data_IF_717593288158
#
_entry.id   IF_717593288158
#
_cell.length_a   1.000
_cell.length_b   1.000
_cell.length_c   1.000
_cell.angle_alpha   90.00
_cell.angle_beta   90.00
_cell.angle_gamma   90.00
#
_symmetry.space_group_name_H-M   'P 1'
#
loop_
_entity.id
_entity.type
_entity.pdbx_description
1 polymer ?
#
# COMPACT_ATOMS: atom_id res chain seq x y z
N UNK A 1 1.80 21.96 -25.35
CA UNK A 1 2.20 23.18 -25.49
C UNK A 1 3.18 23.13 -24.29
N UNK A 2 4.13 24.36 -24.01
CA UNK A 2 4.89 24.46 -22.89
C UNK A 2 4.99 26.01 -22.41
N UNK A 3 5.32 25.95 -21.47
CA UNK A 3 5.31 27.31 -20.75
C UNK A 3 6.85 27.52 -20.21
N UNK A 4 7.95 28.40 -21.07
CA UNK A 4 9.13 28.24 -20.90
C UNK A 4 9.69 29.87 -20.17
N UNK A 5 10.18 29.50 -18.73
CA UNK A 5 10.72 30.87 -18.11
C UNK A 5 12.34 30.75 -17.74
N UNK A 6 12.89 29.56 -18.16
CA UNK A 6 14.48 29.55 -17.23
C UNK A 6 15.25 30.37 -17.98
N UNK A 7 14.79 31.35 -19.27
CA UNK A 7 15.80 32.44 -19.42
C UNK A 7 16.12 33.38 -18.20
N UNK A 8 15.44 33.14 -17.44
CA UNK A 8 15.33 34.77 -16.15
C UNK A 8 15.65 33.91 -14.68
N UNK A 9 16.15 34.56 -13.80
CA UNK A 9 15.86 33.95 -12.57
C UNK A 9 14.40 33.85 -12.06
N UNK A 10 13.55 35.07 -12.80
CA UNK A 10 12.41 34.69 -12.27
C UNK A 10 11.07 33.50 -12.50
N UNK A 11 10.07 33.50 -12.10
CA UNK A 11 9.50 32.33 -12.66
C UNK A 11 7.72 32.72 -13.30
N UNK A 12 7.89 31.86 -14.13
CA UNK A 12 6.61 31.78 -14.80
C UNK A 12 5.33 31.62 -13.56
N UNK A 13 4.15 32.56 -13.58
CA UNK A 13 3.45 32.70 -12.63
C UNK A 13 1.69 32.90 -13.56
N UNK A 14 0.55 32.20 -13.30
CA UNK A 14 -0.52 32.58 -14.10
C UNK A 14 -0.91 31.74 -15.24
N UNK A 15 0.14 30.65 -15.54
CA UNK A 15 0.15 29.91 -16.95
C UNK A 15 -0.59 28.48 -16.56
N UNK A 16 -1.78 28.81 -17.78
CA UNK A 16 -2.62 27.39 -17.26
C UNK A 16 -3.01 27.05 -18.95
N UNK A 17 -3.40 25.64 -18.78
CA UNK A 17 -4.22 24.92 -19.69
C UNK A 17 -5.39 24.72 -19.24
N UNK A 18 -6.67 24.84 -19.49
CA UNK A 18 -7.85 24.60 -19.37
C UNK A 18 -8.71 23.85 -20.44
N UNK A 19 -9.17 22.49 -20.64
CA UNK A 19 -10.13 21.89 -21.31
C UNK A 19 -9.00 21.60 -22.34
N UNK A 20 -9.75 20.63 -23.32
CA UNK A 20 -9.18 20.14 -24.98
C UNK A 20 -8.55 18.98 -24.63
N UNK A 21 -8.37 18.61 -26.02
CA UNK A 21 -7.13 17.51 -25.82
C UNK A 21 -5.72 17.68 -26.68
N UNK A 22 -5.22 16.98 -26.21
CA UNK A 22 -3.81 16.98 -27.49
C UNK A 22 -3.46 15.50 -27.88
N UNK A 23 -2.73 15.07 -29.34
CA UNK A 23 -2.71 14.26 -29.81
C UNK A 23 -1.26 13.82 -30.35
N UNK A 24 -0.57 12.90 -29.77
CA UNK A 24 0.66 12.45 -30.57
C UNK A 24 1.98 13.43 -29.95
N UNK A 25 2.72 13.79 -31.00
CA UNK A 25 3.96 14.91 -30.43
C UNK A 25 5.16 14.12 -29.76
N UNK A 26 6.66 14.17 -30.07
CA UNK A 26 7.40 13.74 -29.59
C UNK A 26 8.13 13.71 -28.23
N UNK A 27 7.49 14.99 -27.25
CA UNK A 27 7.04 15.41 -26.06
C UNK A 27 5.72 15.19 -25.34
N UNK A 28 5.58 15.96 -24.46
CA UNK A 28 4.27 16.09 -23.33
C UNK A 28 3.51 16.54 -23.72
N UNK A 29 1.98 16.23 -23.43
CA UNK A 29 1.09 17.19 -24.16
C UNK A 29 0.91 19.00 -23.55
N UNK A 30 1.62 18.78 -22.27
CA UNK A 30 1.89 20.21 -21.87
C UNK A 30 3.12 19.72 -20.70
N UNK A 31 3.79 21.44 -20.76
CA UNK A 31 5.59 21.00 -20.06
C UNK A 31 5.14 22.43 -19.27
N UNK A 32 6.10 21.82 -18.01
CA UNK A 32 5.95 23.70 -17.05
C UNK A 32 7.55 23.73 -17.24
N UNK A 33 8.42 24.44 -17.34
CA UNK A 33 9.96 25.02 -17.40
C UNK A 33 9.64 26.35 -16.40
N UNK A 34 10.41 25.85 -15.22
CA UNK A 34 10.90 27.28 -14.13
C UNK A 34 8.96 27.83 -13.95
N UNK A 35 8.09 26.96 -13.72
CA UNK A 35 6.79 28.11 -13.49
C UNK A 35 6.53 27.38 -11.85
N UNK A 36 5.95 28.72 -11.10
CA UNK A 36 5.73 28.82 -9.85
C UNK A 36 4.54 29.42 -9.28
N UNK A 37 3.16 28.37 -8.96
CA UNK A 37 1.90 29.07 -8.55
C UNK A 37 1.68 29.92 -7.69
N UNK A 38 2.88 30.11 -6.68
CA UNK A 38 2.69 30.90 -5.70
C UNK A 38 1.82 30.28 -4.74
N UNK A 39 1.66 30.85 -3.64
CA UNK A 39 0.63 30.36 -2.47
C UNK A 39 -0.64 29.94 -2.99
N UNK A 40 -1.16 30.81 -4.13
CA UNK A 40 -2.60 31.13 -4.99
C UNK A 40 -2.69 29.81 -5.61
N UNK A 41 -1.64 28.89 -5.61
CA UNK A 41 -1.51 27.43 -6.28
C UNK A 41 -1.79 28.53 -8.20
N UNK A 42 -1.89 28.67 -8.67
CA UNK A 42 -2.35 29.95 -9.66
C UNK A 42 -1.37 29.33 -10.91
N UNK A 43 -1.45 28.25 -11.44
CA UNK A 43 -0.84 27.90 -12.76
C UNK A 43 -1.24 26.80 -13.17
N UNK A 44 -1.02 26.00 -14.00
CA UNK A 44 -1.05 24.09 -14.49
C UNK A 44 -1.91 23.65 -15.25
N UNK A 45 -2.75 22.33 -15.27
CA UNK A 45 -4.01 21.80 -16.22
C UNK A 45 -4.86 21.44 -15.45
N UNK A 46 -5.88 21.97 -16.21
CA UNK A 46 -7.59 21.41 -15.83
C UNK A 46 -7.75 20.62 -17.21
N UNK A 47 -8.89 19.80 -16.85
CA UNK A 47 -9.77 19.20 -17.70
C UNK A 47 -9.14 19.26 -19.15
N UNK A 48 -7.93 18.29 -18.99
CA UNK A 48 -7.40 17.92 -20.15
C UNK A 48 -7.49 16.35 -20.80
N UNK A 49 -7.42 16.26 -21.71
CA UNK A 49 -7.07 14.90 -22.69
C UNK A 49 -6.01 15.00 -23.39
N UNK A 50 -4.65 13.75 -22.86
CA UNK A 50 -3.53 13.34 -23.49
C UNK A 50 -3.39 12.05 -24.43
N UNK A 51 -3.17 12.36 -25.75
CA UNK A 51 -3.43 11.03 -25.73
C UNK A 51 -2.71 10.59 -26.81
N UNK A 52 -1.86 9.64 -26.84
CA UNK A 52 -0.28 9.07 -27.48
C UNK A 52 0.93 10.02 -27.43
N UNK A 53 0.97 10.89 -26.59
CA UNK A 53 2.41 11.53 -26.54
C UNK A 53 3.35 10.34 -26.51
N UNK A 54 4.97 10.96 -26.55
CA UNK A 54 6.09 10.72 -26.64
C UNK A 54 6.46 10.41 -25.92
N UNK A 55 5.92 11.23 -25.57
CA UNK A 55 6.72 11.76 -23.51
C UNK A 55 5.46 11.06 -22.40
N UNK A 56 5.39 11.81 -21.31
CA UNK A 56 4.63 12.08 -20.57
C UNK A 56 3.16 12.82 -20.58
N UNK A 57 2.04 12.80 -20.00
CA UNK A 57 0.77 13.28 -20.44
C UNK A 57 1.01 14.80 -20.22
N UNK A 58 0.93 14.74 -19.00
CA UNK A 58 1.66 16.05 -18.79
C UNK A 58 2.96 16.02 -17.90
N UNK A 59 3.85 17.22 -18.03
CA UNK A 59 5.38 17.18 -17.57
C UNK A 59 5.58 18.44 -16.77
N UNK A 60 6.41 18.41 -15.64
CA UNK A 60 7.02 19.36 -14.30
C UNK A 60 8.11 19.19 -14.97
N UNK A 61 9.19 19.89 -16.12
CA UNK A 61 10.53 19.43 -16.28
C UNK A 61 11.64 19.62 -14.89
N UNK A 62 12.64 18.88 -15.07
CA UNK A 62 13.40 17.95 -14.14
C UNK A 62 15.09 18.63 -14.13
N UNK A 63 15.29 18.91 -13.30
CA UNK A 63 16.82 19.56 -13.42
C UNK A 63 17.55 20.90 -14.25
N UNK A 64 17.82 21.17 -14.89
CA UNK A 64 18.71 22.56 -15.45
C UNK A 64 18.25 22.18 -16.80
N UNK A 65 17.99 23.79 -17.45
CA UNK A 65 17.93 23.99 -18.78
C UNK A 65 18.70 24.83 -19.06
N UNK A 66 20.34 25.13 -19.44
CA UNK A 66 21.19 26.15 -20.38
C UNK A 66 21.75 26.99 -18.78
N UNK A 67 21.88 25.98 -17.89
CA UNK A 67 22.84 26.12 -16.70
C UNK A 67 21.50 27.34 -15.46
N UNK A 68 20.25 26.81 -16.14
CA UNK A 68 19.27 27.24 -14.25
C UNK A 68 18.20 26.00 -14.83
N UNK A 69 17.89 26.01 -13.07
CA UNK A 69 17.11 25.32 -12.81
C UNK A 69 15.68 25.36 -13.57
N UNK A 70 15.03 24.52 -14.06
CA UNK A 70 13.85 24.23 -14.71
C UNK A 70 12.99 23.68 -14.18
N UNK A 71 12.48 23.66 -12.91
CA UNK A 71 11.67 22.93 -11.87
C UNK A 71 10.80 23.70 -11.68
N UNK A 72 9.40 23.32 -11.13
CA UNK A 72 8.28 23.94 -11.32
C UNK A 72 7.93 23.36 -9.28
N UNK A 73 6.90 25.05 -8.72
CA UNK A 73 6.46 24.76 -7.44
C UNK A 73 5.12 24.93 -7.91
N UNK A 74 4.07 25.11 -6.95
CA UNK A 74 2.74 25.07 -6.40
C UNK A 74 2.11 25.36 -7.73
N UNK A 75 1.82 24.02 -8.10
CA UNK A 75 1.00 24.25 -9.75
C UNK A 75 -0.14 23.06 -9.18
N UNK A 76 -1.08 23.21 -9.87
CA UNK A 76 -2.44 22.40 -9.87
C UNK A 76 -2.64 21.16 -11.01
N UNK A 77 -2.67 20.33 -10.89
CA UNK A 77 -2.69 19.08 -11.65
C UNK A 77 -4.02 18.27 -11.94
N UNK A 78 -5.48 18.57 -12.29
CA UNK A 78 -6.45 18.87 -11.76
C UNK A 78 -7.80 18.61 -13.19
N UNK A 79 -8.22 16.64 -13.06
CA UNK A 79 -8.81 16.51 -14.06
C UNK A 79 -8.42 16.07 -15.31
N UNK A 80 -7.35 14.43 -15.11
CA UNK A 80 -6.13 15.19 -16.21
C UNK A 80 -6.59 14.06 -17.01
N UNK A 81 -7.07 13.19 -18.24
CA UNK A 81 -7.37 11.67 -18.43
C UNK A 81 -5.68 11.40 -19.33
N UNK A 82 -5.05 10.68 -18.98
CA UNK A 82 -4.06 10.24 -20.09
C UNK A 82 -3.87 8.89 -20.66
N UNK A 83 -4.03 8.66 -22.32
CA UNK A 83 -4.26 7.69 -22.91
C UNK A 83 -2.90 6.77 -23.77
N UNK A 84 -1.97 5.53 -23.15
CA UNK A 84 -1.40 5.53 -24.07
C UNK A 84 -0.13 6.07 -24.59
N UNK A 85 0.25 6.95 -23.25
CA UNK A 85 1.50 8.09 -23.45
C UNK A 85 2.72 7.05 -23.45
N UNK A 86 3.87 7.10 -24.42
CA UNK A 86 5.22 6.25 -24.26
C UNK A 86 5.96 6.21 -23.22
N UNK A 87 5.63 7.39 -21.92
CA UNK A 87 6.56 7.34 -20.97
C UNK A 87 5.40 7.48 -19.40
N UNK A 88 5.53 8.18 -19.08
CA UNK A 88 4.33 8.01 -17.64
C UNK A 88 2.60 8.79 -18.08
N UNK A 89 1.56 8.54 -17.49
CA UNK A 89 0.06 9.25 -17.62
C UNK A 89 0.31 10.76 -16.91
N UNK A 90 1.46 11.40 -15.66
CA UNK A 90 2.02 12.38 -15.89
C UNK A 90 3.08 12.12 -15.19
N UNK A 91 3.97 13.04 -14.80
CA UNK A 91 5.37 13.44 -14.60
C UNK A 91 5.73 14.39 -13.88
N UNK A 92 5.32 14.76 -12.72
CA UNK A 92 5.45 15.27 -11.84
C UNK A 92 6.75 15.77 -11.11
N UNK A 93 7.92 15.62 -11.36
CA UNK A 93 8.69 15.24 -10.78
C UNK A 93 9.49 16.65 -10.83
N UNK A 94 10.79 16.89 -10.09
CA UNK A 94 11.77 17.96 -9.85
C UNK A 94 12.79 18.05 -10.28
N UNK A 95 13.57 16.52 -9.98
CA UNK A 95 15.02 15.61 -9.33
C UNK A 95 14.53 14.46 -10.71
N UNK A 96 15.78 14.59 -11.21
CA UNK A 96 15.95 13.24 -11.78
C UNK A 96 17.44 12.81 -11.92
N UNK A 97 17.35 11.50 -11.96
CA UNK A 97 19.00 10.78 -11.87
C UNK A 97 20.10 11.24 -10.79
N UNK A 98 21.31 11.42 -11.04
CA UNK A 98 22.26 11.27 -9.83
C UNK A 98 22.01 12.88 -9.31
N UNK A 99 22.27 12.87 -8.19
CA UNK A 99 22.38 14.38 -7.64
C UNK A 99 22.92 15.14 -8.25
N UNK A 100 22.99 16.34 -8.23
CA UNK A 100 23.66 17.46 -8.41
C UNK A 100 23.01 19.05 -7.95
N UNK A 101 24.45 19.93 -7.82
CA UNK A 101 23.62 20.99 -6.96
C UNK A 101 22.34 21.74 -7.83
N UNK A 102 22.11 22.12 -7.72
CA UNK A 102 20.73 23.21 -8.04
C UNK A 102 21.15 24.62 -8.41
N UNK A 103 20.78 25.23 -9.69
CA UNK A 103 21.44 26.08 -9.96
C UNK A 103 20.24 27.33 -10.36
N UNK A 104 19.77 28.95 -9.28
CA UNK A 104 18.81 29.09 -8.99
C UNK A 104 17.24 28.78 -8.40
N UNK A 105 17.52 27.69 -7.72
CA UNK A 105 16.64 26.82 -7.16
C UNK A 105 16.85 26.30 -5.88
N UNK A 106 16.36 25.65 -4.52
CA UNK A 106 17.14 25.52 -3.49
C UNK A 106 17.95 24.13 -2.83
N UNK A 107 19.36 24.48 -2.36
CA UNK A 107 20.18 23.91 -2.26
C UNK A 107 20.20 22.70 -2.38
N UNK A 108 21.05 21.74 -2.66
CA UNK A 108 21.05 20.08 -1.90
C UNK A 108 21.17 19.86 -0.45
N UNK A 109 21.61 21.23 0.41
CA UNK A 109 22.03 21.18 2.04
C UNK A 109 20.52 21.49 2.61
N UNK A 110 19.80 22.46 1.87
CA UNK A 110 18.57 22.59 2.79
C UNK A 110 17.23 21.65 1.89
N UNK A 111 17.38 20.80 1.26
CA UNK A 111 16.34 20.20 0.72
C UNK A 111 16.99 18.71 -0.31
N UNK A 112 17.25 17.82 0.09
CA UNK A 112 17.73 16.56 -0.54
C UNK A 112 17.13 16.15 -1.91
N UNK A 113 17.90 15.76 -2.70
CA UNK A 113 17.22 14.96 -4.09
C UNK A 113 16.32 14.13 -3.26
N UNK A 114 15.26 14.68 -4.69
CA UNK A 114 13.49 14.17 -4.88
C UNK A 114 12.88 14.65 -3.50
N UNK A 115 12.97 15.81 -3.12
CA UNK A 115 12.35 15.95 -1.76
C UNK A 115 12.66 17.50 -1.24
N UNK A 116 12.35 18.65 -2.91
CA UNK A 116 12.24 20.08 -2.97
C UNK A 116 10.21 20.08 -2.36
N UNK A 117 10.20 20.94 -1.42
CA UNK A 117 8.84 21.28 -1.27
C UNK A 117 8.22 21.82 -2.17
N UNK A 118 7.67 20.81 -3.37
CA UNK A 118 7.20 21.27 -4.44
C UNK A 118 6.06 21.48 -4.13
N UNK A 119 5.01 21.26 -3.20
CA UNK A 119 3.34 21.53 -3.15
C UNK A 119 2.40 21.97 -4.08
N UNK A 120 2.94 21.04 -4.74
CA UNK A 120 1.83 20.36 -5.89
C UNK A 120 0.45 20.07 -5.26
N UNK A 121 -0.59 20.81 -6.13
CA UNK A 121 -2.16 19.75 -5.97
C UNK A 121 -2.44 18.98 -7.47
N UNK A 122 -2.44 17.51 -6.46
CA UNK A 122 -2.70 17.00 -8.27
C UNK A 122 -3.67 15.79 -7.98
N UNK A 123 -5.09 15.93 -8.19
CA UNK A 123 -5.97 15.42 -8.45
C UNK A 123 -6.86 15.46 -9.13
N UNK A 124 -7.88 14.30 -9.22
CA UNK A 124 -8.92 13.53 -10.39
C UNK A 124 -8.14 12.59 -11.62
N UNK A 125 -6.82 11.98 -11.32
CA UNK A 125 -6.26 11.97 -12.43
C UNK A 125 -6.87 10.31 -12.93
N UNK A 126 -6.86 10.20 -14.38
CA UNK A 126 -7.14 9.41 -14.45
C UNK A 126 -5.94 8.59 -15.85
N UNK A 127 -5.69 7.76 -15.83
CA UNK A 127 -4.16 7.28 -16.78
C UNK A 127 -4.35 5.77 -17.44
N UNK A 128 -4.51 5.53 -18.54
CA UNK A 128 -4.94 4.10 -19.05
C UNK A 128 -3.91 3.75 -19.79
N UNK A 129 -3.17 2.75 -20.00
CA UNK A 129 -2.77 1.44 -20.98
C UNK A 129 -0.95 2.62 -21.34
N UNK A 130 -0.38 3.44 -20.37
CA UNK A 130 1.03 3.79 -20.48
C UNK A 130 2.01 3.14 -20.36
N UNK A 131 3.09 3.06 -20.93
CA UNK A 131 4.30 2.06 -21.35
C UNK A 131 5.34 2.43 -20.25
N UNK A 132 4.98 4.11 -19.63
CA UNK A 132 5.76 4.00 -18.38
C UNK A 132 5.03 3.92 -17.11
N UNK A 133 5.16 4.45 -16.06
CA UNK A 133 4.34 4.23 -14.86
C UNK A 133 2.94 5.18 -15.08
N UNK A 134 1.93 5.06 -14.08
CA UNK A 134 0.45 5.34 -14.34
C UNK A 134 0.48 6.98 -14.15
N UNK A 135 1.04 7.02 -12.89
CA UNK A 135 1.35 8.38 -12.43
C UNK A 135 1.72 8.30 -11.18
N UNK A 136 3.30 9.45 -11.39
CA UNK A 136 4.46 9.96 -10.47
C UNK A 136 4.94 11.30 -9.95
N UNK A 137 5.44 11.32 -9.21
CA UNK A 137 5.97 13.01 -8.60
C UNK A 137 7.08 12.72 -7.73
N UNK A 138 7.72 13.60 -7.13
CA UNK A 138 8.63 13.68 -6.17
C UNK A 138 8.58 14.89 -5.31
N UNK A 139 9.54 15.22 -4.78
CA UNK A 139 9.19 16.15 -3.42
C UNK A 139 8.68 16.03 -2.37
N UNK A 140 7.84 17.25 -1.34
CA UNK A 140 7.21 16.92 -0.47
C UNK A 140 6.24 18.04 -0.41
N UNK A 141 5.41 17.89 0.87
CA UNK A 141 4.12 18.59 1.00
C UNK A 141 3.44 18.70 -0.64
N UNK A 142 3.42 17.69 -1.35
CA UNK A 142 2.26 17.25 -2.24
C UNK A 142 0.71 16.95 -1.81
N UNK A 143 0.15 17.31 -2.63
CA UNK A 143 -1.60 17.23 -2.22
C UNK A 143 -2.02 15.95 -3.11
N UNK A 144 -1.91 14.73 -3.06
CA UNK A 144 -2.70 14.25 -3.99
C UNK A 144 -3.87 13.26 -3.38
N UNK A 145 -5.27 13.76 -4.36
CA UNK A 145 -6.21 12.90 -4.11
C UNK A 145 -6.62 12.35 -5.30
N UNK A 146 -7.96 11.21 -5.36
CA UNK A 146 -8.24 10.52 -6.15
C UNK A 146 -7.42 10.40 -7.67
N UNK A 147 -6.69 9.80 -7.79
CA UNK A 147 -6.04 8.96 -8.71
C UNK A 147 -6.22 7.72 -9.34
N UNK A 148 -6.48 7.46 -10.66
CA UNK A 148 -7.37 5.83 -10.88
C UNK A 148 -6.12 5.65 -12.01
N UNK A 149 -5.35 4.95 -12.57
CA UNK A 149 -4.52 3.87 -13.19
C UNK A 149 -4.54 2.64 -13.39
N UNK A 150 -4.99 2.70 -14.87
CA UNK A 150 -5.13 1.18 -15.27
C UNK A 150 -4.11 1.14 -16.68
N UNK A 151 -3.74 -0.43 -16.52
CA UNK A 151 -2.78 -0.90 -17.16
C UNK A 151 -1.54 -0.37 -17.53
N UNK A 152 -0.97 0.15 -16.56
CA UNK A 152 0.58 0.83 -16.23
C UNK A 152 1.60 -0.29 -16.73
N UNK A 153 2.32 -0.11 -17.81
CA UNK A 153 3.35 -1.01 -17.86
C UNK A 153 4.39 -1.25 -17.36
N UNK A 154 4.61 -0.25 -16.37
CA UNK A 154 5.33 0.19 -15.19
C UNK A 154 4.54 -0.05 -13.81
N UNK A 155 5.04 0.70 -12.64
CA UNK A 155 3.96 1.23 -11.83
C UNK A 155 2.76 1.40 -12.01
N UNK A 156 1.85 1.32 -11.46
CA UNK A 156 0.78 2.11 -11.15
C UNK A 156 0.76 4.00 -10.66
N UNK A 157 1.17 3.49 -9.74
CA UNK A 157 1.66 4.70 -8.74
C UNK A 157 3.06 4.40 -8.14
N UNK A 158 4.19 6.11 -8.14
CA UNK A 158 5.15 5.91 -7.80
C UNK A 158 5.20 7.30 -6.99
N UNK A 159 5.34 7.17 -5.62
CA UNK A 159 6.04 8.37 -5.30
C UNK A 159 7.52 8.22 -4.77
N UNK A 160 8.47 9.06 -5.57
CA UNK A 160 9.51 9.36 -5.46
C UNK A 160 10.54 10.30 -4.02
N UNK A 161 9.36 10.76 -3.81
CA UNK A 161 9.63 11.43 -2.99
C UNK A 161 9.32 11.35 -1.35
N UNK A 162 9.48 12.20 -0.02
CA UNK A 162 8.53 12.04 0.98
C UNK A 162 7.47 13.01 1.25
N UNK A 163 7.32 13.00 2.58
CA UNK A 163 6.02 13.66 3.33
C UNK A 163 4.88 14.10 2.29
N UNK A 164 4.36 13.09 1.72
CA UNK A 164 3.33 13.68 0.99
C UNK A 164 1.90 13.00 1.32
N UNK A 165 1.03 13.83 1.24
CA UNK A 165 -0.49 13.17 1.80
C UNK A 165 -1.48 12.70 0.45
N UNK A 166 -1.70 11.66 0.11
CA UNK A 166 -1.70 10.64 -0.90
C UNK A 166 -3.56 9.88 -0.37
N UNK A 167 -4.39 10.33 -0.84
CA UNK A 167 -5.65 9.87 -0.67
C UNK A 167 -6.51 8.97 -2.31
N UNK A 168 -7.14 8.17 -1.72
CA UNK A 168 -8.10 7.73 -2.81
C UNK A 168 -7.46 7.61 -3.95
N UNK A 169 -6.63 6.68 -4.20
CA UNK A 169 -6.05 5.87 -4.98
C UNK A 169 -6.54 4.33 -5.41
N UNK A 170 -7.03 4.81 -7.20
CA UNK A 170 -7.08 3.34 -7.51
C UNK A 170 -6.06 2.77 -8.25
N UNK A 171 -5.43 0.99 -8.14
CA UNK A 171 -4.28 0.55 -9.53
C UNK A 171 -5.01 -0.74 -9.82
N UNK A 172 -5.15 -0.50 -11.11
CA UNK A 172 -5.87 -1.85 -11.58
C UNK A 172 -5.08 -2.31 -12.67
N UNK A 173 -4.22 -2.86 -12.68
CA UNK A 173 -3.20 -4.17 -13.92
C UNK A 173 -2.08 -3.47 -13.70
N UNK A 174 -1.53 -2.95 -13.22
CA UNK A 174 0.00 -2.30 -13.23
C UNK A 174 0.73 -3.51 -13.34
N UNK A 175 2.63 -3.27 -13.59
CA UNK A 175 3.69 -4.01 -13.66
C UNK A 175 2.79 -4.74 -15.13
N UNK A 176 2.47 -4.39 -16.34
CA UNK A 176 1.63 -5.43 -17.27
C UNK A 176 2.70 -6.01 -18.26
N UNK A 177 4.08 -5.53 -17.95
CA UNK A 177 5.17 -6.16 -18.47
C UNK A 177 5.71 -7.44 -17.93
N UNK A 178 5.52 -7.37 -16.58
CA UNK A 178 5.65 -8.85 -15.75
C UNK A 178 7.17 -8.49 -15.51
N UNK A 179 7.45 -7.58 -15.07
CA UNK A 179 8.85 -7.19 -14.88
C UNK A 179 9.46 -7.32 -13.50
N UNK A 180 8.33 -7.91 -12.96
CA UNK A 180 8.78 -8.13 -11.18
C UNK A 180 8.88 -6.86 -10.65
N UNK A 181 8.05 -5.58 -11.12
CA UNK A 181 7.84 -4.38 -10.45
C UNK A 181 6.50 -4.70 -9.28
N UNK A 182 6.61 -3.45 -8.58
CA UNK A 182 5.32 -3.01 -7.83
C UNK A 182 4.05 -2.42 -8.30
N UNK A 183 3.01 -2.81 -7.39
CA UNK A 183 1.90 -1.91 -8.16
C UNK A 183 1.69 -0.67 -7.70
N UNK A 184 1.97 -0.10 -6.76
CA UNK A 184 2.18 1.31 -6.07
C UNK A 184 3.72 0.87 -5.04
N UNK A 185 4.46 2.25 -4.87
CA UNK A 185 5.78 2.40 -4.40
C UNK A 185 5.85 4.05 -4.06
N UNK A 186 6.12 4.14 -2.62
CA UNK A 186 6.53 5.09 -1.93
C UNK A 186 7.51 5.06 -1.36
N UNK A 187 8.75 5.68 -1.88
CA UNK A 187 9.99 5.47 -1.57
C UNK A 187 10.48 6.35 0.28
N UNK A 188 10.12 7.68 0.34
CA UNK A 188 9.85 7.99 1.61
C UNK A 188 8.85 7.97 2.09
N UNK A 189 8.80 8.54 3.75
CA UNK A 189 7.54 8.72 4.45
C UNK A 189 6.67 9.37 4.60
N UNK A 190 5.66 9.05 3.38
CA UNK A 190 4.68 9.53 3.01
C UNK A 190 3.29 8.75 3.62
N UNK A 191 2.36 9.17 3.27
CA UNK A 191 0.46 9.33 4.06
C UNK A 191 -0.48 9.33 2.91
N UNK A 192 -0.48 7.68 3.28
CA UNK A 192 -1.84 7.00 2.57
C UNK A 192 -2.87 6.40 3.01
N UNK A 193 -4.28 7.20 2.33
CA UNK A 193 -5.90 6.67 2.99
C UNK A 193 -6.78 6.91 1.53
N UNK A 194 -7.53 5.11 2.16
CA UNK A 194 -7.99 4.75 0.62
C UNK A 194 -7.49 4.29 -0.24
N UNK A 195 -7.00 3.26 0.08
CA UNK A 195 -6.29 2.51 -1.62
C UNK A 195 -7.02 1.63 -2.03
N UNK A 196 -7.42 1.44 -3.50
CA UNK A 196 -7.51 -0.03 -4.15
C UNK A 196 -6.42 -0.29 -4.72
N UNK A 197 -6.20 -2.02 -4.93
CA UNK A 197 -5.23 -2.31 -5.94
C UNK A 197 -5.98 -3.63 -6.38
N UNK A 198 -5.97 -3.97 -7.73
CA UNK A 198 -6.94 -4.96 -8.38
C UNK A 198 -5.17 -5.47 -9.60
N UNK A 199 -4.26 -6.28 -8.77
CA UNK A 199 -3.10 -6.53 -9.53
C UNK A 199 -3.54 -7.61 -9.94
N UNK A 200 -2.94 -7.92 -11.56
CA UNK A 200 -3.21 -9.23 -12.61
C UNK A 200 -1.96 -10.01 -12.17
N UNK A 201 -1.37 -9.56 -11.49
CA UNK A 201 -0.22 -10.41 -11.34
C UNK A 201 0.22 -10.58 -9.63
N UNK A 202 0.90 -12.13 -9.29
CA UNK A 202 1.48 -12.02 -8.03
C UNK A 202 2.75 -11.55 -7.94
N UNK A 203 3.54 -10.94 -8.89
CA UNK A 203 4.71 -10.54 -8.58
C UNK A 203 5.11 -9.01 -7.68
N UNK A 204 6.18 -8.67 -7.22
CA UNK A 204 5.96 -7.47 -6.13
C UNK A 204 4.84 -7.57 -5.49
N UNK A 205 4.75 -6.34 -4.93
CA UNK A 205 3.82 -5.97 -3.34
C UNK A 205 2.64 -5.26 -4.12
N UNK A 206 1.46 -5.12 -3.25
CA UNK A 206 -0.13 -4.54 -3.93
C UNK A 206 0.82 -2.99 -3.85
N UNK A 207 1.16 -2.79 -2.12
CA UNK A 207 2.05 -1.30 -1.63
C UNK A 207 3.12 -1.52 -1.32
N UNK A 208 4.47 -1.25 -1.70
CA UNK A 208 5.55 -1.13 -0.86
C UNK A 208 6.01 0.59 -0.92
N UNK A 209 5.90 0.63 0.34
CA UNK A 209 6.14 2.07 1.08
C UNK A 209 6.45 1.63 2.49
N UNK A 210 7.71 1.33 2.36
CA UNK A 210 8.21 1.08 3.92
C UNK A 210 8.44 2.21 5.17
N UNK A 211 8.65 3.44 4.62
CA UNK A 211 8.92 4.58 5.55
C UNK A 211 7.35 5.05 5.58
N UNK A 212 6.31 4.84 5.04
CA UNK A 212 4.76 5.39 5.25
C UNK A 212 4.32 4.97 5.80
N UNK A 213 3.09 5.57 6.23
CA UNK A 213 1.58 4.55 7.10
C UNK A 213 0.62 4.35 6.49
N UNK A 214 -0.25 3.66 6.59
CA UNK A 214 -1.47 3.76 5.40
C UNK A 214 -2.67 2.97 6.05
N UNK A 215 -3.50 3.69 5.83
CA UNK A 215 -4.84 2.85 6.45
C UNK A 215 -6.25 2.85 4.99
N UNK A 216 -6.98 2.18 5.33
CA UNK A 216 -8.09 1.85 4.34
C UNK A 216 -7.83 1.12 3.01
N UNK A 217 -7.18 0.29 3.13
CA UNK A 217 -6.58 -0.27 1.70
C UNK A 217 -7.75 -1.97 1.44
N UNK A 218 -7.78 -2.28 0.34
CA UNK A 218 -8.32 -3.47 -0.52
C UNK A 218 -7.39 -3.34 -1.59
N UNK A 219 -7.30 -4.87 -1.96
CA UNK A 219 -6.61 -5.82 -2.65
C UNK A 219 -7.51 -7.03 -3.15
N UNK A 220 -7.76 -6.52 -4.38
CA UNK A 220 -8.90 -7.28 -5.10
C UNK A 220 -7.93 -8.44 -5.68
N UNK A 221 -9.02 -9.62 -6.68
CA UNK A 221 -8.77 -10.52 -7.51
C UNK A 221 -7.82 -11.38 -6.66
N UNK A 222 -6.83 -12.00 -7.53
CA UNK A 222 -6.16 -13.10 -6.72
C UNK A 222 -4.50 -12.60 -7.26
N UNK A 223 -4.50 -11.85 -7.56
CA UNK A 223 -3.40 -11.13 -7.86
C UNK A 223 -2.36 -10.62 -6.14
N UNK A 224 -1.64 -10.12 -6.35
CA UNK A 224 -0.55 -9.96 -4.84
C UNK A 224 -1.05 -8.94 -3.99
N UNK A 225 -1.24 -9.34 -2.81
CA UNK A 225 -2.00 -8.67 -1.60
C UNK A 225 -0.80 -8.16 -0.87
N UNK A 226 0.45 -8.19 -0.90
CA UNK A 226 1.84 -7.56 -0.16
C UNK A 226 1.69 -6.43 0.19
N UNK A 227 1.70 -6.04 1.74
CA UNK A 227 1.68 -4.92 2.08
C UNK A 227 3.08 -4.54 2.82
N UNK A 228 3.71 -3.68 2.19
CA UNK A 228 5.17 -2.84 3.25
C UNK A 228 4.98 -2.23 3.89
N UNK A 229 4.91 -1.76 4.98
CA UNK A 229 4.41 0.15 5.46
C UNK A 229 5.45 -0.07 6.91
N UNK A 230 5.19 1.27 7.55
CA UNK A 230 5.76 1.12 9.14
C UNK A 230 4.16 0.93 10.11
N UNK A 231 3.50 1.57 9.19
CA UNK A 231 1.71 1.83 9.95
C UNK A 231 0.90 1.05 9.20
N UNK A 232 0.03 0.28 9.87
CA UNK A 232 -1.57 -0.10 9.31
C UNK A 232 -2.95 0.80 10.02
N UNK A 233 -3.52 1.16 9.35
CA UNK A 233 -4.50 2.27 10.18
C UNK A 233 -5.55 1.12 10.93
N UNK A 234 -6.33 1.41 11.93
CA UNK A 234 -7.09 0.24 12.24
C UNK A 234 -8.39 0.24 11.91
N UNK A 235 -8.99 -1.42 11.75
CA UNK A 235 -9.99 -1.03 11.28
C UNK A 235 -11.22 -1.28 11.66
N UNK A 236 -12.02 0.12 11.67
CA UNK A 236 -13.42 -0.22 12.75
C UNK A 236 -14.76 -0.13 12.49
N UNK A 237 -15.83 -0.24 12.80
CA UNK A 237 -17.02 -0.50 12.44
C UNK A 237 -17.89 -1.41 14.24
N UNK A 238 -19.30 -1.54 13.55
CA UNK A 238 -20.55 -2.24 13.99
C UNK A 238 -19.89 -3.86 13.57
N UNK A 239 -20.99 -5.14 13.50
CA UNK A 239 -20.86 -6.43 13.36
C UNK A 239 -19.92 -6.62 11.92
N UNK A 240 -19.20 -7.62 12.19
CA UNK A 240 -18.53 -8.33 11.08
C UNK A 240 -18.79 -9.37 10.70
N UNK A 241 -19.68 -9.18 9.24
CA UNK A 241 -20.06 -10.16 8.23
C UNK A 241 -19.26 -10.32 7.27
N UNK A 242 -18.89 -11.43 7.41
CA UNK A 242 -17.71 -11.81 5.83
C UNK A 242 -18.39 -13.41 5.26
N UNK A 243 -18.19 -13.58 3.73
CA UNK A 243 -18.33 -14.39 3.26
C UNK A 243 -17.39 -14.85 1.81
N UNK A 244 -17.53 -16.27 1.76
CA UNK A 244 -16.48 -16.64 0.76
C UNK A 244 -17.32 -17.74 0.08
N UNK A 245 -17.03 -18.04 -1.18
CA UNK A 245 -17.26 -18.97 -2.25
C UNK A 245 -16.85 -20.03 -1.73
N UNK A 246 -15.70 -20.08 -0.98
CA UNK A 246 -14.85 -21.88 -0.49
C UNK A 246 -15.14 -22.03 0.56
N UNK A 247 -15.25 -23.43 0.64
CA UNK A 247 -15.71 -24.53 2.09
C UNK A 247 -15.17 -23.62 3.36
N UNK A 248 -13.79 -23.04 2.91
CA UNK A 248 -13.05 -22.31 4.32
C UNK A 248 -12.69 -21.06 4.17
N UNK A 249 -12.96 -20.32 4.91
CA UNK A 249 -12.44 -18.97 5.56
C UNK A 249 -11.66 -18.69 6.74
N UNK A 250 -10.89 -17.63 6.77
CA UNK A 250 -9.66 -17.39 7.69
C UNK A 250 -9.81 -16.29 8.34
N UNK A 251 -9.62 -15.95 9.59
CA UNK A 251 -9.14 -14.80 10.01
C UNK A 251 -7.83 -14.38 10.24
N UNK A 252 -6.63 -14.30 10.11
CA UNK A 252 -5.36 -14.39 10.15
C UNK A 252 -4.67 -12.41 10.98
N UNK A 253 -4.18 -13.33 11.64
CA UNK A 253 -3.66 -11.82 12.55
C UNK A 253 -2.06 -11.95 12.38
N UNK A 254 -1.23 -10.88 11.77
CA UNK A 254 0.16 -11.43 11.83
C UNK A 254 1.00 -10.10 12.36
N UNK A 255 1.50 -9.75 13.38
CA UNK A 255 2.01 -8.81 14.42
C UNK A 255 3.47 -8.71 14.06
N UNK A 256 4.65 -8.07 14.57
CA UNK A 256 5.45 -8.20 14.15
C UNK A 256 5.82 -8.17 12.55
N UNK A 257 4.86 -7.04 11.82
CA UNK A 257 5.13 -7.66 10.02
C UNK A 257 6.63 -7.25 9.57
N UNK A 258 7.07 -6.56 9.96
CA UNK A 258 8.31 -6.56 9.20
C UNK A 258 9.27 -7.54 9.74
N UNK A 259 9.43 -8.70 10.27
CA UNK A 259 10.15 -9.54 10.17
C UNK A 259 9.49 -10.92 10.47
N UNK A 260 8.05 -10.98 10.46
CA UNK A 260 7.66 -12.71 10.28
C UNK A 260 7.03 -13.16 8.88
N UNK A 261 6.85 -14.08 8.50
CA UNK A 261 5.93 -14.32 7.06
C UNK A 261 4.48 -15.30 7.68
N UNK A 262 4.78 -16.19 8.69
CA UNK A 262 3.44 -16.77 8.82
C UNK A 262 2.41 -15.86 9.87
N UNK A 263 1.29 -16.06 10.06
CA UNK A 263 0.64 -15.05 10.93
C UNK A 263 0.70 -15.79 12.15
N UNK A 264 0.10 -15.02 13.45
CA UNK A 264 0.68 -15.86 14.95
C UNK A 264 -0.27 -16.30 14.98
N UNK A 265 -1.69 -16.25 14.73
CA UNK A 265 -2.78 -16.46 15.49
C UNK A 265 -3.65 -16.83 13.31
N UNK A 266 -3.94 -17.89 13.56
CA UNK A 266 -5.17 -17.93 12.84
C UNK A 266 -7.00 -18.86 13.42
N UNK A 267 -7.97 -18.11 12.99
CA UNK A 267 -9.18 -18.50 13.21
C UNK A 267 -9.94 -18.84 12.19
N UNK A 268 -10.32 -20.20 12.17
CA UNK A 268 -10.86 -21.18 10.85
C UNK A 268 -12.33 -21.32 10.97
N UNK A 269 -13.36 -21.29 10.06
CA UNK A 269 -14.46 -21.65 9.81
C UNK A 269 -14.62 -22.79 8.25
N UNK A 270 -14.92 -23.72 8.87
CA UNK A 270 -14.52 -24.80 7.59
C UNK A 270 -16.26 -25.37 7.97
N UNK A 271 -17.00 -25.12 6.83
CA UNK A 271 -18.13 -25.64 6.04
C UNK A 271 -18.24 -27.00 5.72
N UNK A 272 -18.31 -28.31 6.36
CA UNK A 272 -18.29 -29.14 6.23
C UNK A 272 -19.50 -29.84 5.12
N UNK A 273 -20.21 -29.85 5.56
CA UNK A 273 -21.80 -29.84 4.88
C UNK A 273 -22.78 -28.56 3.98
N UNK A 274 -22.48 -27.42 3.11
CA UNK A 274 -22.82 -26.93 2.33
C UNK A 274 -24.68 -26.98 2.10
N UNK A 275 -25.23 -27.37 3.32
CA UNK A 275 -26.79 -27.79 2.69
C UNK A 275 -27.39 -26.40 3.61
N UNK A 276 -28.31 -25.43 2.56
CA UNK A 276 -29.44 -24.70 2.88
C UNK A 276 -29.97 -25.14 4.13
N UNK A 277 -29.99 -24.55 5.64
CA UNK A 277 -30.67 -25.04 6.75
C UNK A 277 -30.16 -26.50 7.05
N UNK A 278 -28.75 -27.07 7.36
CA UNK A 278 -28.24 -28.21 7.52
C UNK A 278 -26.53 -27.90 7.48
N UNK A 279 -26.37 -26.70 7.65
CA UNK A 279 -25.01 -26.75 7.60
C UNK A 279 -24.66 -27.20 8.90
N UNK A 280 -23.35 -27.92 8.46
CA UNK A 280 -22.39 -29.09 9.44
C UNK A 280 -21.59 -27.81 9.31
N UNK A 281 -20.16 -27.34 10.32
CA UNK A 281 -19.17 -26.55 10.79
C UNK A 281 -18.52 -27.06 11.68
N UNK A 282 -16.92 -27.12 10.68
CA UNK A 282 -15.70 -27.14 11.71
C UNK A 282 -15.22 -25.76 12.30
N UNK A 283 -15.07 -25.28 13.59
CA UNK A 283 -13.90 -24.09 14.31
C UNK A 283 -13.24 -24.34 14.53
N UNK A 284 -11.55 -23.50 14.22
CA UNK A 284 -10.06 -23.97 14.72
C UNK A 284 -10.04 -22.78 15.23
N UNK A 285 -8.91 -22.75 15.97
CA UNK A 285 -8.25 -21.56 16.53
C UNK A 285 -6.64 -22.56 16.74
N UNK A 286 -5.65 -21.76 16.34
CA UNK A 286 -4.17 -22.24 16.23
C UNK A 286 -3.37 -21.30 16.69
N UNK A 287 -2.04 -21.26 16.99
CA UNK A 287 -1.00 -20.49 17.51
C UNK A 287 -0.04 -21.04 16.72
N UNK A 288 1.31 -19.78 16.56
CA UNK A 288 2.31 -20.80 15.85
C UNK A 288 3.53 -21.06 16.84
N UNK A 289 3.87 -22.51 16.47
CA UNK A 289 5.64 -22.28 17.05
C UNK A 289 6.82 -22.95 16.06
N UNK A 290 7.73 -22.56 16.02
CA UNK A 290 9.03 -23.09 15.31
C UNK A 290 8.30 -23.03 13.90
N UNK A 291 7.69 -21.83 13.14
CA UNK A 291 6.77 -21.67 12.22
C UNK A 291 5.66 -22.54 11.72
N UNK A 292 5.59 -23.46 12.19
CA UNK A 292 4.41 -24.15 12.06
C UNK A 292 3.02 -24.31 13.06
N UNK A 293 1.50 -24.28 12.52
CA UNK A 293 0.98 -23.77 13.25
C UNK A 293 0.51 -25.52 14.63
N UNK A 294 0.37 -24.68 15.69
CA UNK A 294 0.09 -25.41 17.00
C UNK A 294 -1.14 -25.63 17.88
N UNK A 295 -1.25 -26.25 18.48
CA UNK A 295 -2.32 -25.75 19.88
C UNK A 295 -3.00 -25.69 19.06
N UNK A 296 -4.00 -26.58 18.45
CA UNK A 296 -5.47 -26.34 17.72
C UNK A 296 -6.42 -26.18 18.39
N UNK A 297 -6.71 -25.68 18.96
CA UNK A 297 -8.48 -26.02 19.86
C UNK A 297 -9.25 -26.13 18.18
N UNK A 298 -10.07 -27.18 18.86
CA UNK A 298 -11.50 -27.75 17.41
C UNK A 298 -12.65 -27.64 17.67
N UNK A 299 -13.61 -26.99 17.59
CA UNK A 299 -15.07 -27.67 17.92
C UNK A 299 -16.02 -27.88 16.86
N UNK A 300 -16.68 -28.92 17.02
CA UNK A 300 -17.55 -29.89 16.49
C UNK A 300 -17.15 -30.66 15.50
N UNK A 301 -15.37 -30.91 15.36
CA UNK A 301 -14.95 -31.82 14.47
C UNK A 301 -15.39 -33.12 14.53
N UNK A 302 -16.04 -33.60 12.99
CA UNK A 302 -16.70 -34.64 12.42
C UNK A 302 -18.14 -34.48 12.51
N UNK A 303 -18.59 -33.28 13.43
CA UNK A 303 -20.06 -33.47 13.65
C UNK A 303 -20.51 -33.35 15.20
N UNK A 304 -20.17 -34.05 16.01
CA UNK A 304 -19.80 -34.85 16.85
C UNK A 304 -20.04 -33.82 18.51
N UNK A 305 -20.14 -32.85 18.34
CA UNK A 305 -20.29 -31.84 19.32
C UNK A 305 -19.72 -31.37 20.53
N UNK A 306 -18.25 -31.97 20.43
CA UNK A 306 -17.05 -31.49 21.08
C UNK A 306 -16.21 -30.73 21.08
N UNK A 307 -15.67 -30.09 21.93
CA UNK A 307 -14.20 -29.18 22.03
C UNK A 307 -13.01 -30.47 22.27
N UNK A 308 -12.64 -30.36 21.18
CA UNK A 308 -10.72 -30.92 21.24
C UNK A 308 -10.01 -29.76 21.79
N UNK A 309 -9.19 -30.27 22.99
CA UNK A 309 -8.61 -29.78 24.02
C UNK A 309 -7.27 -29.89 23.82
N UNK A 310 -6.17 -28.91 23.11
CA UNK A 310 -4.77 -29.42 23.12
C UNK A 310 -3.95 -29.77 24.47
N UNK A 311 -3.49 -30.77 24.67
CA UNK A 311 -2.43 -31.00 25.65
C UNK A 311 -0.77 -30.23 25.70
N UNK A 312 -0.45 -30.46 26.61
CA UNK A 312 1.45 -30.44 26.38
C UNK A 312 1.72 -31.56 26.16
N UNK A 313 2.88 -31.79 25.40
CA UNK A 313 3.04 -33.72 25.12
C UNK A 313 3.99 -33.43 26.15
N UNK A 314 4.51 -33.21 27.11
CA UNK A 314 5.43 -33.29 28.48
C UNK A 314 5.17 -32.64 29.54
N UNK A 315 6.12 -32.09 30.73
CA UNK A 315 6.15 -31.91 31.68
C UNK A 315 5.73 -30.28 31.45
N UNK A 316 4.31 -30.06 31.74
CA UNK A 316 4.32 -28.24 31.67
C UNK A 316 4.75 -27.78 33.38
N UNK A 317 5.75 -26.92 32.75
CA UNK A 317 6.11 -25.86 33.79
C UNK A 317 5.12 -24.82 34.21
N UNK A 318 5.62 -24.78 35.71
CA UNK A 318 4.68 -23.80 36.69
C UNK A 318 4.30 -22.44 35.46
N UNK A 319 5.36 -21.79 34.85
CA UNK A 319 5.47 -20.56 34.11
C UNK A 319 4.54 -20.90 32.84
N UNK A 320 3.89 -21.97 32.65
CA UNK A 320 2.71 -22.41 31.60
C UNK A 320 1.67 -21.96 32.26
N UNK A 321 1.37 -21.62 33.43
CA UNK A 321 0.19 -20.91 33.26
C UNK A 321 0.02 -19.52 33.93
N UNK A 322 -0.01 -18.52 33.33
CA UNK A 322 0.35 -16.97 33.67
C UNK A 322 -1.12 -16.47 34.59
N UNK A 323 -2.31 -16.67 34.49
CA UNK A 323 -3.38 -16.54 35.46
C UNK A 323 -3.74 -17.35 36.66
N UNK A 324 -4.47 -16.72 37.53
CA UNK A 324 -4.74 -17.40 38.75
C UNK A 324 -6.21 -17.92 38.63
N UNK A 325 -6.28 -19.21 39.02
CA UNK A 325 -7.90 -20.13 39.19
C UNK A 325 -7.76 -20.85 37.49
N UNK A 326 -6.76 -20.71 36.70
CA UNK A 326 -6.39 -21.67 35.76
C UNK A 326 -5.58 -22.74 35.80
N UNK A 327 -6.28 -23.83 34.90
CA UNK A 327 -5.48 -25.36 34.60
C UNK A 327 -4.81 -25.18 33.39
N UNK A 328 -3.85 -26.62 32.94
CA UNK A 328 -3.56 -27.17 31.52
C UNK A 328 -3.18 -28.63 31.75
N UNK A 329 -3.68 -29.17 30.42
CA UNK A 329 -3.39 -30.50 30.39
C UNK A 329 -1.85 -30.20 29.82
N UNK A 330 -1.34 -31.99 30.80
CA UNK A 330 -0.15 -32.30 29.95
C UNK A 330 0.05 -33.86 29.96
N UNK A 331 0.62 -34.59 29.30
CA UNK A 331 1.21 -35.91 29.14
C UNK A 331 2.23 -35.88 30.13
N UNK A 332 2.61 -36.93 31.07
CA UNK A 332 3.75 -37.34 31.65
C UNK A 332 4.67 -38.10 31.27
N UNK A 333 5.97 -38.22 31.42
CA UNK A 333 6.72 -39.64 30.85
C UNK A 333 6.55 -40.79 30.54
N UNK A 334 5.54 -41.27 31.55
CA UNK A 334 4.85 -42.46 31.92
C UNK A 334 3.72 -42.55 31.14
N UNK A 335 3.45 -41.43 30.06
CA UNK A 335 2.63 -40.88 29.08
C UNK A 335 0.67 -41.01 29.99
N UNK A 336 0.94 -40.56 30.81
CA UNK A 336 -0.38 -40.64 32.19
C UNK A 336 -0.93 -39.08 31.50
N UNK A 337 -2.18 -38.91 31.41
CA UNK A 337 -2.65 -37.67 31.46
C UNK A 337 -2.68 -36.66 32.95
N UNK A 338 -2.27 -35.46 33.40
CA UNK A 338 -2.68 -34.74 34.22
C UNK A 338 -3.02 -33.20 33.76
N UNK A 339 -3.22 -32.94 35.66
CA UNK A 339 -3.72 -31.52 35.35
C UNK A 339 -3.04 -30.70 35.98
N UNK A 340 -2.05 -29.26 35.67
CA UNK A 340 -1.68 -28.38 36.51
C UNK A 340 -2.45 -27.80 36.54
N UNK A 341 -2.82 -27.43 38.29
CA UNK A 341 -3.42 -25.60 38.54
C UNK A 341 -2.87 -24.82 38.89
N UNK A 342 -2.83 -23.84 38.90
CA UNK A 342 -2.61 -22.81 39.49
C UNK A 342 -3.81 -22.01 40.42
N UNK A 343 -3.68 -22.13 41.45
CA UNK A 343 -4.84 -22.13 42.42
C UNK A 343 -4.86 -20.31 42.57
N UNK A 344 -6.20 -20.04 43.05
CA UNK A 344 -6.94 -18.64 43.22
C UNK A 344 -5.73 -17.79 44.28
N UNK A 345 -4.83 -18.65 45.07
CA UNK A 345 -4.19 -17.71 46.01
C UNK A 345 -2.64 -18.19 45.51
N UNK A 346 -2.76 -18.48 44.17
CA UNK A 346 -1.27 -18.58 43.22
C UNK A 346 -0.13 -20.02 43.30
N UNK A 347 -0.42 -20.46 44.68
CA UNK A 347 -0.24 -22.25 44.91
C UNK A 347 -0.29 -23.27 43.70
N UNK A 348 0.56 -23.59 43.27
CA UNK A 348 0.73 -24.82 42.22
C UNK A 348 -0.09 -25.95 42.76
N UNK A 349 -0.31 -26.99 41.84
CA UNK A 349 -1.02 -28.47 41.99
C UNK A 349 -0.92 -29.18 40.83
N UNK A 350 -0.57 -30.43 41.24
CA UNK A 350 -0.51 -31.40 40.43
C UNK A 350 -1.68 -32.64 40.57
N UNK A 351 -2.45 -33.02 39.53
CA UNK A 351 -3.68 -33.61 39.80
C UNK A 351 -3.76 -35.05 38.63
N UNK A 352 -3.61 -36.04 38.56
CA UNK A 352 -3.16 -37.45 37.95
C UNK A 352 -4.98 -37.81 37.89
N UNK A 353 -5.19 -38.01 36.62
CA UNK A 353 -6.41 -38.53 36.04
C UNK A 353 -6.55 -40.17 36.61
#
# INVERSE_FOLDING_TARGET
MTFENHHTSAWGYGNWVVGGEIKYGSGSAVMFIRNDGGNDHNGGVRDLISYRVGESGVKTYQNEIGGRSARNYRLVFDNITTIQSYYDGIDINADTGSPAERVDDYPLSQYPWFQLPTKHIIRNIITKDCMGIGAWWDGQNNTIDNIVTYEAHKEGIFDRGTNNDITNITVVGANKDLTDLNQIVCEGGSRMRGVLVHAYTTQGYAVYAPQSEISSVACAGSGTKKILCTYVGDVQGGNINVQHNENLMTLTMRPAMGSTINPSLTLTANCLIPLAGKETSLVGLSALKDGVPVAAMELNREGFGHMSIPACSGQLPESGLTHYGSVGFFFGTDGALRILARNPDGTYKTYDL
#
